data_IF_606533294770
#
_entry.id   IF_606533294770
#
_cell.length_a   1.000
_cell.length_b   1.000
_cell.length_c   1.000
_cell.angle_alpha   90.00
_cell.angle_beta   90.00
_cell.angle_gamma   90.00
#
_symmetry.space_group_name_H-M   'P 1'
#
loop_
_entity.id
_entity.type
_entity.pdbx_description
1 polymer ?
#
# COMPACT_ATOMS: atom_id res chain seq x y z
N UNK A 1 11.99 15.36 -4.48
CA UNK A 1 12.07 14.34 -3.57
C UNK A 1 10.91 13.16 -3.40
N UNK A 2 10.57 11.94 -3.12
CA UNK A 2 9.95 10.77 -3.29
C UNK A 2 8.89 11.24 -1.91
N UNK A 3 7.77 10.77 -2.26
CA UNK A 3 6.92 11.20 -1.07
C UNK A 3 6.69 9.67 -0.36
N UNK A 4 6.76 9.36 0.59
CA UNK A 4 6.74 8.20 1.60
C UNK A 4 5.47 7.65 2.19
N UNK A 5 4.91 6.36 2.61
CA UNK A 5 3.55 5.94 3.11
C UNK A 5 3.33 4.82 2.93
N UNK A 6 2.61 4.39 4.49
CA UNK A 6 2.92 3.44 5.15
C UNK A 6 1.04 2.81 5.63
N UNK A 7 0.89 1.77 4.47
CA UNK A 7 -0.55 1.31 4.12
C UNK A 7 -0.55 0.01 5.11
N UNK A 8 -1.66 0.39 5.82
CA UNK A 8 -1.86 -1.14 6.57
C UNK A 8 -3.07 -1.76 6.37
N UNK A 9 -3.16 -3.25 5.99
CA UNK A 9 -4.60 -3.76 5.07
C UNK A 9 -3.81 -3.88 3.86
N UNK A 10 -3.18 -3.13 3.50
CA UNK A 10 -2.64 -3.32 1.93
C UNK A 10 -2.69 -4.67 0.89
N UNK A 11 -2.75 -5.76 1.59
CA UNK A 11 -3.24 -7.18 1.19
C UNK A 11 -3.95 -7.19 0.06
N UNK A 12 -5.68 -7.20 0.47
CA UNK A 12 -6.61 -6.99 -0.25
C UNK A 12 -7.41 -6.15 0.03
N UNK A 13 -8.79 -6.07 -0.82
CA UNK A 13 -9.55 -5.00 -0.94
C UNK A 13 -9.65 -3.46 -1.17
N UNK A 14 -9.85 -2.62 0.22
CA UNK A 14 -9.51 -1.28 -0.36
C UNK A 14 -8.21 -1.12 0.20
N UNK A 15 -7.56 -1.35 0.89
CA UNK A 15 -6.29 -1.34 1.51
C UNK A 15 -5.12 -1.38 0.36
N UNK A 16 -5.80 -2.72 -0.63
CA UNK A 16 -4.61 -2.91 -1.35
C UNK A 16 -4.93 -1.40 -2.34
N UNK A 17 -5.77 -1.46 -2.93
CA UNK A 17 -6.52 -0.50 -4.18
C UNK A 17 -6.01 1.29 -3.91
N UNK A 18 -5.74 1.52 -2.52
CA UNK A 18 -5.22 2.74 -1.87
C UNK A 18 -3.47 2.67 -2.09
N UNK A 19 -2.91 1.47 -1.69
CA UNK A 19 -1.34 1.29 -2.28
C UNK A 19 -1.13 1.06 -3.57
N UNK A 20 -2.01 0.60 -4.43
CA UNK A 20 -1.50 1.01 -6.14
C UNK A 20 -2.16 2.43 -6.67
N UNK A 21 -2.99 2.92 -6.07
CA UNK A 21 -3.28 4.07 -6.44
C UNK A 21 -1.76 5.13 -5.62
N UNK A 22 -1.86 5.55 -4.29
CA UNK A 22 -0.79 5.83 -4.25
C UNK A 22 0.83 5.40 -5.08
N UNK A 23 0.84 3.86 -5.33
CA UNK A 23 2.17 3.37 -6.33
C UNK A 23 2.31 4.70 -7.50
N UNK A 24 0.88 4.92 -8.43
CA UNK A 24 0.89 5.04 -9.61
C UNK A 24 1.10 6.39 -9.57
N UNK A 25 1.39 7.55 -8.63
CA UNK A 25 1.29 8.56 -7.81
C UNK A 25 2.93 8.95 -7.40
N UNK A 26 3.73 7.81 -7.59
CA UNK A 26 4.99 7.66 -7.71
C UNK A 26 5.71 8.11 -5.91
N UNK A 27 4.44 7.08 -4.69
CA UNK A 27 4.94 7.37 -4.13
C UNK A 27 5.61 6.01 -3.67
N UNK A 28 6.93 6.25 -2.28
CA UNK A 28 7.61 4.66 -2.01
C UNK A 28 6.97 4.32 -0.87
N UNK A 29 6.40 3.00 -0.84
CA UNK A 29 5.10 2.21 0.24
C UNK A 29 5.98 1.55 0.98
N UNK A 30 5.46 1.25 1.98
CA UNK A 30 5.45 0.51 3.02
C UNK A 30 4.23 -0.84 2.97
N UNK A 31 3.99 -1.56 3.09
CA UNK A 31 3.21 -2.65 2.85
C UNK A 31 3.45 -3.49 4.01
N UNK A 32 1.85 -3.52 4.57
CA UNK A 32 1.52 -4.20 5.79
C UNK A 32 0.18 -5.14 6.06
N UNK A 33 0.53 -6.42 6.17
CA UNK A 33 -0.76 -7.43 6.24
C UNK A 33 -0.52 -8.10 7.85
N UNK A 34 -1.72 -8.29 8.07
CA UNK A 34 -1.53 -9.56 9.45
C UNK A 34 -1.76 -11.02 9.31
N UNK A 35 -3.08 -11.67 8.44
CA UNK A 35 -2.71 -13.05 7.86
C UNK A 35 -3.06 -13.12 6.58
N UNK A 36 -3.48 -11.85 5.64
CA UNK A 36 -3.78 -12.48 4.40
C UNK A 36 -2.21 -12.09 3.68
N UNK A 37 -1.70 -13.11 3.72
CA UNK A 37 -0.78 -13.48 2.92
C UNK A 37 -1.13 -14.05 0.85
N UNK A 38 -1.08 -13.27 0.33
CA UNK A 38 -1.50 -13.99 -1.14
C UNK A 38 -0.89 -13.49 -2.24
#
# INVERSE_FOLDING_TARGET
>A
MIKKALVTGSAVGIGRAIALDLASKGFDIAFHYNKSVE
#
